data_IF_103641783284
#
_entry.id   IF_103641783284
#
_cell.length_a   1.000
_cell.length_b   1.000
_cell.length_c   1.000
_cell.angle_alpha   90.00
_cell.angle_beta   90.00
_cell.angle_gamma   90.00
#
_symmetry.space_group_name_H-M   'P 1'
#
loop_
_entity.id
_entity.type
_entity.pdbx_description
1 polymer ?
#
# COMPACT_ATOMS: atom_id res chain seq x y z
N UNK A 1 -1.26 3.18 -12.80
CA UNK A 1 -1.23 3.64 -11.16
C UNK A 1 -1.68 5.45 -11.88
N UNK A 2 -2.41 5.70 -10.71
CA UNK A 2 -2.67 7.37 -10.79
C UNK A 2 -1.30 8.41 -10.54
N UNK A 3 -2.08 9.64 -11.32
CA UNK A 3 -1.50 10.34 -11.42
C UNK A 3 -2.06 11.04 -9.94
N UNK A 4 -0.49 12.07 -9.48
CA UNK A 4 -0.92 12.67 -7.71
C UNK A 4 -2.31 13.88 -8.05
N UNK A 5 -2.82 14.48 -9.03
CA UNK A 5 -3.94 15.06 -9.04
C UNK A 5 -5.15 14.20 -8.60
N UNK A 6 -4.65 12.69 -9.63
CA UNK A 6 -6.46 11.71 -9.40
C UNK A 6 -6.31 11.22 -8.27
N UNK A 7 -5.38 11.21 -7.38
CA UNK A 7 -5.30 10.37 -6.27
C UNK A 7 -5.85 11.51 -5.17
N UNK A 8 -5.86 12.74 -5.39
CA UNK A 8 -6.06 13.53 -4.06
C UNK A 8 -7.27 13.99 -4.76
N UNK A 9 -8.04 13.74 -5.51
CA UNK A 9 -9.67 13.70 -6.08
C UNK A 9 -10.37 12.62 -5.54
N UNK A 10 -9.77 11.25 -5.48
CA UNK A 10 -10.01 10.15 -5.09
C UNK A 10 -10.23 10.31 -3.70
N UNK A 11 -9.14 10.53 -2.64
CA UNK A 11 -8.86 11.01 -1.28
C UNK A 11 -10.10 12.52 -0.61
N UNK A 12 -10.49 13.29 -1.91
CA UNK A 12 -11.23 14.49 -1.19
C UNK A 12 -12.43 13.50 -1.54
N UNK A 13 -13.06 12.83 -2.34
CA UNK A 13 -14.46 12.25 -2.48
C UNK A 13 -14.54 11.20 -1.75
N UNK A 14 -13.71 10.66 -0.83
CA UNK A 14 -13.85 9.10 -0.07
C UNK A 14 -13.89 9.76 1.21
N UNK A 15 -13.53 11.12 1.44
CA UNK A 15 -13.06 11.65 2.55
C UNK A 15 -11.83 11.26 3.50
N UNK A 16 -11.40 10.62 2.83
CA UNK A 16 -9.77 9.62 3.17
C UNK A 16 -8.75 11.08 3.66
N UNK A 17 -8.79 10.87 4.83
CA UNK A 17 -7.82 11.35 5.87
C UNK A 17 -6.15 10.75 6.13
N UNK A 18 -5.78 9.82 5.74
CA UNK A 18 -4.41 9.13 5.07
C UNK A 18 -3.70 9.93 4.02
N UNK A 19 -2.53 9.87 3.98
CA UNK A 19 -2.14 9.61 2.79
C UNK A 19 -2.13 8.94 1.95
N UNK A 20 -2.53 9.57 0.07
CA UNK A 20 -2.40 8.75 -1.00
C UNK A 20 -1.26 8.68 -1.78
N UNK A 21 -0.30 8.08 -1.70
CA UNK A 21 0.81 7.32 -2.68
C UNK A 21 0.20 7.85 -4.21
N UNK A 22 1.11 8.48 -5.01
CA UNK A 22 1.10 8.46 -6.53
C UNK A 22 2.38 8.11 -7.14
N UNK A 23 3.06 7.10 -7.98
CA UNK A 23 4.32 6.72 -8.37
C UNK A 23 4.18 6.66 -9.96
N UNK A 24 3.02 7.42 -10.72
CA UNK A 24 3.11 6.88 -12.44
C UNK A 24 3.94 8.66 -12.72
N UNK A 25 4.67 8.49 -13.74
CA UNK A 25 5.19 7.30 -14.76
C UNK A 25 6.09 6.28 -14.60
N UNK A 26 6.44 6.43 -13.26
CA UNK A 26 8.20 5.74 -12.82
C UNK A 26 7.93 4.32 -12.69
N UNK A 27 6.74 4.41 -11.60
CA UNK A 27 6.85 3.09 -10.83
C UNK A 27 7.84 2.46 -9.92
N UNK A 28 8.88 3.08 -9.44
CA UNK A 28 9.96 2.92 -8.73
C UNK A 28 9.97 2.48 -7.50
N UNK A 29 8.77 3.00 -6.70
CA UNK A 29 8.14 2.36 -5.51
C UNK A 29 8.09 0.78 -5.13
N UNK A 30 6.87 0.31 -6.12
CA UNK A 30 6.29 -0.87 -6.49
C UNK A 30 7.14 -1.71 -7.04
N UNK A 31 8.20 -1.38 -8.00
CA UNK A 31 9.44 -2.28 -8.41
C UNK A 31 10.25 -2.15 -7.35
N UNK A 32 10.90 -1.12 -6.65
CA UNK A 32 11.57 -1.26 -5.28
C UNK A 32 10.63 -2.74 -4.46
N UNK A 33 9.78 -2.61 -3.77
CA UNK A 33 8.91 -3.63 -3.35
C UNK A 33 8.94 -4.54 -4.10
N UNK A 34 8.86 -4.71 -5.12
CA UNK A 34 8.77 -6.17 -6.01
C UNK A 34 7.13 -6.39 -6.20
N UNK A 35 6.30 -5.61 -6.14
CA UNK A 35 4.92 -5.83 -6.09
C UNK A 35 4.66 -5.03 -7.49
N UNK A 36 5.18 -4.47 -8.17
CA UNK A 36 5.11 -4.08 -9.77
C UNK A 36 4.08 -5.09 -10.63
N UNK A 37 3.28 -5.00 -10.97
CA UNK A 37 2.50 -6.52 -12.51
C UNK A 37 3.24 -5.63 -13.71
N UNK A 38 4.14 -6.43 -14.20
CA UNK A 38 4.60 -5.22 -15.66
C UNK A 38 3.36 -5.88 -17.16
N UNK A 39 2.49 -6.96 -16.73
CA UNK A 39 1.52 -7.37 -17.93
C UNK A 39 0.38 -6.46 -17.30
N UNK A 40 0.00 -6.21 -16.77
CA UNK A 40 -0.88 -5.10 -16.15
C UNK A 40 -1.61 -4.24 -15.52
N UNK A 41 0.65 -3.45 -15.97
CA UNK A 41 1.06 -1.77 -15.65
C UNK A 41 0.39 -1.42 -14.09
N UNK A 42 -0.08 -2.35 -13.28
CA UNK A 42 -0.02 -2.07 -11.97
C UNK A 42 0.50 -2.59 -10.66
N UNK A 43 -0.04 -2.03 -9.71
CA UNK A 43 0.87 -3.02 -8.34
C UNK A 43 -0.37 -4.10 -7.77
N UNK A 44 0.41 -4.96 -7.46
CA UNK A 44 -0.32 -6.02 -6.78
C UNK A 44 -0.65 -5.16 -5.55
N UNK A 45 -1.85 -6.75 -5.07
CA UNK A 45 -2.26 -5.48 -3.77
C UNK A 45 -1.51 -6.51 -2.53
N UNK A 46 -0.48 -5.58 -1.93
CA UNK A 46 0.25 -6.02 -0.78
C UNK A 46 0.18 -5.02 0.18
N UNK A 47 0.14 -5.40 1.65
CA UNK A 47 0.37 -4.61 2.59
C UNK A 47 1.94 -4.74 3.60
N UNK A 48 3.08 -3.65 3.99
CA UNK A 48 3.77 -3.78 4.32
C UNK A 48 3.59 -2.97 5.76
N UNK A 49 4.31 -3.73 7.23
CA UNK A 49 4.20 -3.14 8.04
C UNK A 49 5.74 -2.65 8.33
N UNK A 50 5.95 -1.52 8.88
CA UNK A 50 7.33 -1.04 8.67
C UNK A 50 7.57 -0.46 9.80
N UNK A 51 8.79 -0.44 10.83
CA UNK A 51 8.97 -0.56 12.18
C UNK A 51 9.37 1.28 12.19
N UNK A 52 9.65 1.76 13.23
CA UNK A 52 10.29 3.27 13.38
C UNK A 52 12.08 3.42 12.98
N UNK A 53 12.70 2.12 12.65
CA UNK A 53 13.82 1.81 11.96
C UNK A 53 14.03 1.64 10.82
N UNK A 54 12.72 1.76 10.26
CA UNK A 54 12.54 1.53 8.66
C UNK A 54 12.77 0.02 7.97
N UNK A 55 12.49 -0.91 9.35
CA UNK A 55 13.02 -2.70 8.86
C UNK A 55 10.75 -2.86 8.61
N UNK A 56 10.87 -3.83 7.35
CA UNK A 56 10.04 -4.24 7.34
C UNK A 56 9.71 -5.56 8.31
N UNK A 57 8.83 -5.25 9.31
CA UNK A 57 8.61 -6.39 9.82
C UNK A 57 6.93 -7.88 9.88
N UNK A 58 6.40 -6.88 8.76
CA UNK A 58 5.62 -8.13 8.09
C UNK A 58 5.00 -7.39 6.49
N UNK A 59 4.10 -8.43 5.88
CA UNK A 59 4.14 -8.50 4.92
C UNK A 59 2.66 -9.70 4.52
N UNK A 60 1.41 -9.00 4.17
CA UNK A 60 0.68 -9.57 3.82
C UNK A 60 0.31 -8.98 1.83
N UNK A 61 0.25 -10.39 1.35
CA UNK A 61 0.52 -10.84 -0.13
C UNK A 61 -0.88 -11.70 -0.11
N UNK A 62 -1.93 -11.05 -0.30
CA UNK A 62 -3.06 -11.40 -1.11
C UNK A 62 -3.97 -10.32 -1.46
N UNK A 63 -4.15 -10.85 -2.99
CA UNK A 63 -4.98 -10.56 -4.21
C UNK A 63 -6.34 -10.70 -3.84
N UNK A 64 -7.05 -10.97 -2.64
CA UNK A 64 -8.30 -11.34 -2.70
C UNK A 64 -9.00 -11.48 -1.56
N UNK A 65 -8.30 -11.47 0.00
CA UNK A 65 -8.98 -10.98 1.11
C UNK A 65 -8.65 -9.72 1.45
N UNK A 66 -9.26 -9.05 0.99
CA UNK A 66 -9.19 -7.13 1.57
C UNK A 66 -9.67 -6.88 3.12
N UNK A 67 -10.35 -7.65 4.03
CA UNK A 67 -10.52 -7.59 5.84
C UNK A 67 -9.22 -7.81 6.27
N UNK A 68 -8.34 -9.25 5.91
CA UNK A 68 -7.48 -9.54 6.32
C UNK A 68 -6.10 -8.26 6.27
N UNK A 69 -5.92 -7.65 4.71
CA UNK A 69 -5.29 -6.63 4.74
C UNK A 69 -5.37 -5.39 6.42
N UNK A 70 -6.53 -5.13 7.03
CA UNK A 70 -6.87 -4.43 7.81
C UNK A 70 -6.83 -5.03 9.40
N UNK A 71 -7.34 -6.19 9.39
CA UNK A 71 -7.45 -6.80 10.71
C UNK A 71 -5.84 -7.17 11.29
N UNK A 72 -5.23 -8.16 10.24
CA UNK A 72 -3.76 -8.39 10.56
C UNK A 72 -3.03 -7.67 10.67
N UNK A 73 -3.16 -6.24 9.79
CA UNK A 73 -2.35 -5.08 10.42
C UNK A 73 -1.95 -4.60 11.55
N UNK A 74 -3.74 -4.21 12.25
CA UNK A 74 -3.84 -3.95 13.44
C UNK A 74 -3.36 -4.57 14.88
N UNK A 75 -3.88 -6.25 14.74
CA UNK A 75 -3.31 -6.99 15.22
C UNK A 75 -1.46 -7.43 15.34
N UNK A 76 -0.62 -7.25 14.06
CA UNK A 76 0.19 -7.17 14.34
C UNK A 76 1.24 -6.15 14.92
N UNK A 77 0.75 -4.66 14.55
CA UNK A 77 0.45 -3.48 15.29
C UNK A 77 0.71 -3.45 16.89
N UNK A 78 -0.40 -4.05 17.24
CA UNK A 78 -1.02 -4.39 18.76
C UNK A 78 0.06 -5.36 19.47
N UNK A 79 0.71 -6.01 18.80
CA UNK A 79 1.64 -7.30 19.69
C UNK A 79 2.80 -6.13 20.02
N UNK A 80 3.32 -5.32 19.25
CA UNK A 80 4.36 -4.57 19.44
C UNK A 80 4.70 -3.58 21.17
N UNK A 81 3.52 -3.68 22.03
CA UNK A 81 3.23 -3.07 23.37
C UNK A 81 2.81 -1.65 22.97
#
# INVERSE_FOLDING_TARGET
MDLFPAQNAFAAHCGINFMMGADFPNHEAPRAFGVYDEERETNRRVTFIIDKSGVIRHVIDDPRDMERHSQESLNIIQSWG
#
